data_IF_461664452636
#
_entry.id   IF_461664452636
#
_cell.length_a   1.000
_cell.length_b   1.000
_cell.length_c   1.000
_cell.angle_alpha   90.00
_cell.angle_beta   90.00
_cell.angle_gamma   90.00
#
_symmetry.space_group_name_H-M   'P 1'
#
loop_
_entity.id
_entity.type
_entity.pdbx_description
1 polymer ?
#
# COMPACT_ATOMS: atom_id res chain seq x y z
N UNK A 1 32.24 49.01 -3.85
CA UNK A 1 31.10 48.91 -2.61
C UNK A 1 30.51 47.32 -3.09
N UNK A 2 30.91 46.30 -3.70
CA UNK A 2 30.02 45.21 -4.29
C UNK A 2 29.33 44.59 -3.42
N UNK A 3 27.76 44.67 -3.33
CA UNK A 3 26.95 43.91 -2.64
C UNK A 3 26.87 42.52 -2.74
N UNK A 4 27.01 41.87 -1.94
CA UNK A 4 26.81 39.72 -2.73
C UNK A 4 25.69 39.94 -2.36
N UNK A 5 24.33 39.50 -3.22
CA UNK A 5 23.10 39.58 -2.82
C UNK A 5 23.37 37.74 -2.53
N UNK A 6 23.46 37.08 -1.89
CA UNK A 6 23.11 36.18 -1.28
C UNK A 6 21.78 35.53 -1.87
N UNK A 7 21.36 34.57 -2.86
CA UNK A 7 20.38 33.85 -2.89
C UNK A 7 20.42 32.92 -2.20
N UNK A 8 19.16 33.12 -1.02
CA UNK A 8 19.01 31.64 -0.77
C UNK A 8 18.25 31.13 -1.45
N UNK A 9 19.05 29.55 -1.43
CA UNK A 9 18.29 28.28 -2.46
C UNK A 9 17.49 27.72 -1.56
N UNK A 10 15.94 27.75 -1.49
CA UNK A 10 15.17 27.64 -0.54
C UNK A 10 15.32 26.13 -1.19
N UNK A 11 15.63 24.58 -0.50
CA UNK A 11 15.01 23.36 -1.13
C UNK A 11 13.74 23.00 -1.08
N UNK A 12 13.24 23.43 -2.85
CA UNK A 12 11.35 22.66 -3.02
C UNK A 12 11.97 21.55 -2.56
N UNK A 13 11.16 21.05 -0.95
CA UNK A 13 10.76 19.70 -0.98
C UNK A 13 9.45 19.17 -1.52
N UNK A 14 10.23 18.09 -2.91
CA UNK A 14 9.35 17.53 -3.47
C UNK A 14 8.44 16.49 -2.89
N UNK A 15 7.33 16.88 -2.00
CA UNK A 15 6.54 15.82 -1.21
C UNK A 15 6.55 14.33 -1.80
N UNK A 16 7.00 13.50 -1.40
CA UNK A 16 6.87 12.09 -1.43
C UNK A 16 5.02 12.17 -1.74
N UNK A 17 4.96 11.31 -3.23
CA UNK A 17 3.74 10.66 -3.40
C UNK A 17 3.17 9.79 -2.50
N UNK A 18 2.48 9.84 -1.65
CA UNK A 18 2.24 7.84 -0.74
C UNK A 18 2.34 7.31 -1.88
N UNK A 19 2.92 6.48 -1.47
CA UNK A 19 2.91 4.73 -1.95
C UNK A 19 2.32 3.78 -1.65
N UNK A 20 1.36 2.76 -2.03
CA UNK A 20 0.85 1.59 -1.90
C UNK A 20 1.26 0.91 -0.51
N UNK A 21 0.68 0.81 0.74
CA UNK A 21 0.43 0.85 2.20
C UNK A 21 0.73 1.65 3.37
N UNK A 22 0.92 3.10 2.58
CA UNK A 22 1.46 3.86 3.28
C UNK A 22 0.28 4.55 4.40
N UNK A 23 0.51 4.43 5.56
CA UNK A 23 -0.11 5.33 6.10
C UNK A 23 -1.52 6.44 5.90
N UNK A 24 -2.57 6.40 6.43
CA UNK A 24 -3.66 7.46 5.71
C UNK A 24 -5.15 7.79 7.06
N UNK A 25 -5.33 8.82 6.82
CA UNK A 25 -6.82 8.85 7.44
C UNK A 25 -7.58 9.38 6.42
N UNK A 26 -7.19 10.05 5.16
CA UNK A 26 -8.71 9.72 4.79
C UNK A 26 -7.78 9.61 2.89
N UNK A 27 -8.88 9.05 1.79
CA UNK A 27 -8.44 9.05 0.71
C UNK A 27 -7.61 9.84 -0.31
N UNK A 28 -7.63 11.26 0.56
CA UNK A 28 -7.20 12.66 -0.27
C UNK A 28 -5.72 12.46 0.51
N UNK A 29 -5.09 11.64 1.15
CA UNK A 29 -3.76 11.14 1.64
C UNK A 29 -3.30 10.78 0.89
N UNK A 30 -4.05 9.75 -0.31
CA UNK A 30 -3.14 8.96 -0.46
C UNK A 30 -3.30 9.57 -2.07
N UNK A 31 -4.20 10.25 -2.80
CA UNK A 31 -4.15 10.57 -3.70
C UNK A 31 -5.58 11.55 -4.15
N UNK A 32 -4.86 12.86 -4.06
CA UNK A 32 -6.20 13.81 -4.32
C UNK A 32 -7.14 13.59 -5.50
N UNK A 33 -6.74 13.23 -6.74
CA UNK A 33 -7.55 12.97 -7.99
C UNK A 33 -8.41 11.20 -7.36
N UNK A 34 -8.12 10.73 -6.49
CA UNK A 34 -8.92 9.72 -6.11
C UNK A 34 -8.72 8.30 -6.52
N UNK A 35 -7.27 8.41 -7.36
CA UNK A 35 -7.20 6.69 -7.62
C UNK A 35 -6.65 5.96 -7.13
N UNK A 36 -6.03 6.29 -5.70
CA UNK A 36 -5.67 5.76 -4.65
C UNK A 36 -6.78 6.03 -3.61
N UNK A 37 -7.11 5.33 -2.90
CA UNK A 37 -8.06 5.56 -1.59
C UNK A 37 -7.25 4.58 -0.45
N UNK A 38 -7.83 5.19 0.75
CA UNK A 38 -7.57 5.00 2.37
C UNK A 38 -8.46 3.76 2.37
N UNK A 39 -7.79 2.66 3.09
CA UNK A 39 -8.44 1.64 3.61
C UNK A 39 -8.59 1.66 4.93
N UNK A 40 -9.43 2.54 5.15
CA UNK A 40 -9.95 2.18 6.96
C UNK A 40 -10.01 1.76 7.74
N UNK A 41 -10.43 -0.31 7.36
CA UNK A 41 -10.28 -1.04 7.63
C UNK A 41 -8.80 -2.01 8.35
N UNK A 42 -7.71 -1.09 7.66
CA UNK A 42 -6.49 -1.78 7.80
C UNK A 42 -5.88 -0.89 9.37
N UNK A 43 -4.85 -1.28 10.02
CA UNK A 43 -4.93 -0.30 11.18
C UNK A 43 -3.67 0.67 10.40
N UNK A 44 -3.92 1.62 11.25
CA UNK A 44 -3.48 3.07 10.96
C UNK A 44 -3.53 3.82 9.63
N UNK A 45 -4.92 3.28 8.46
CA UNK A 45 -5.03 3.34 7.24
C UNK A 45 -3.91 2.53 6.59
N UNK A 46 -4.61 2.44 5.56
CA UNK A 46 -3.52 1.97 4.48
C UNK A 46 -4.15 2.46 2.78
N UNK A 47 -3.01 2.70 2.36
CA UNK A 47 -3.46 3.41 0.58
C UNK A 47 -3.55 2.48 -0.07
N UNK A 48 -4.35 2.16 -1.48
CA UNK A 48 -4.95 1.16 -1.73
C UNK A 48 -5.57 1.23 -3.13
N UNK A 49 -5.18 0.88 -4.00
CA UNK A 49 -5.97 0.89 -5.22
C UNK A 49 -7.38 -0.37 -5.13
N UNK A 50 -8.64 -0.06 -5.27
CA UNK A 50 -9.12 -1.32 -5.25
C UNK A 50 -9.87 -1.78 -6.82
N UNK A 51 -9.80 -3.21 -6.98
CA UNK A 51 -10.71 -3.30 -8.25
C UNK A 51 -8.94 -3.58 -9.28
N UNK A 52 -8.11 -3.97 -8.92
CA UNK A 52 -7.09 -4.07 -9.34
C UNK A 52 -6.99 -5.36 -10.51
N UNK A 53 -6.58 -5.36 -11.75
CA UNK A 53 -6.34 -6.68 -11.97
C UNK A 53 -4.40 -6.48 -11.78
N UNK A 54 -4.21 -8.11 -12.75
CA UNK A 54 -2.92 -8.55 -13.48
C UNK A 54 -2.21 -7.01 -13.88
N UNK A 55 -0.90 -6.63 -13.36
CA UNK A 55 -0.69 -5.77 -13.74
C UNK A 55 -0.92 -4.51 -13.62
N UNK A 56 -2.04 -3.99 -13.20
CA UNK A 56 -2.17 -2.50 -12.64
C UNK A 56 -2.01 -1.63 -11.38
N UNK A 57 -1.43 -2.59 -10.56
CA UNK A 57 -0.77 -1.64 -9.45
C UNK A 57 0.29 -1.30 -9.96
N UNK A 58 0.80 0.08 -9.07
CA UNK A 58 2.12 0.46 -9.80
C UNK A 58 3.22 -0.17 -9.66
N UNK A 59 4.05 0.05 -10.52
CA UNK A 59 5.56 -0.61 -10.74
C UNK A 59 6.48 -0.66 -9.58
N UNK A 60 7.09 -1.51 -8.94
CA UNK A 60 7.54 -1.30 -7.71
C UNK A 60 7.14 -1.19 -6.03
N UNK A 61 5.98 -0.75 -6.58
CA UNK A 61 5.06 -0.48 -5.16
C UNK A 61 4.21 -1.55 -4.78
N UNK A 62 3.28 -1.93 -5.57
CA UNK A 62 2.57 -2.99 -5.10
C UNK A 62 1.92 -4.52 -6.03
N UNK A 63 1.62 -5.15 -5.51
CA UNK A 63 1.01 -6.50 -6.26
C UNK A 63 -0.68 -6.49 -5.91
N UNK A 64 -1.20 -7.16 -6.78
CA UNK A 64 -2.79 -7.26 -7.07
C UNK A 64 -3.22 -8.37 -6.06
N UNK A 65 -3.72 -8.47 -4.91
CA UNK A 65 -4.60 -9.55 -4.21
C UNK A 65 -5.79 -9.23 -4.19
N UNK A 66 -6.60 -11.02 -4.87
CA UNK A 66 -8.43 -10.84 -5.08
C UNK A 66 -8.38 -11.75 -3.47
N UNK A 67 -9.22 -10.96 -2.40
CA UNK A 67 -9.67 -11.65 -1.37
C UNK A 67 -10.61 -12.22 -1.33
N UNK A 68 -11.55 -13.61 -0.63
CA UNK A 68 -12.43 -13.80 -0.83
C UNK A 68 -12.80 -14.32 -2.06
N UNK A 69 -11.88 -15.11 -2.94
CA UNK A 69 -12.13 -15.82 -4.06
C UNK A 69 -13.14 -16.99 -3.88
N UNK A 70 -13.28 -17.55 -3.11
CA UNK A 70 -14.43 -18.39 -2.40
C UNK A 70 -15.62 -18.01 -2.27
N UNK A 71 -15.60 -16.90 -2.51
CA UNK A 71 -17.36 -16.05 -2.21
C UNK A 71 -17.37 -14.78 -3.40
N UNK A 72 -17.74 -15.07 -5.31
CA UNK A 72 -17.58 -14.29 -6.05
C UNK A 72 -18.34 -12.96 -5.91
N UNK A 73 -19.38 -12.65 -5.19
CA UNK A 73 -20.24 -11.51 -5.09
C UNK A 73 -19.43 -10.98 -3.91
N UNK A 74 -18.17 -11.42 -3.23
CA UNK A 74 -17.53 -10.69 -1.89
C UNK A 74 -16.60 -10.95 -2.28
N UNK A 75 -16.17 -11.37 -3.45
CA UNK A 75 -14.39 -10.98 -4.09
C UNK A 75 -14.40 -9.50 -4.36
N UNK A 76 -12.92 -8.94 -3.86
CA UNK A 76 -12.49 -7.67 -3.78
C UNK A 76 -11.10 -7.98 -3.86
N UNK A 77 -10.59 -7.02 -5.15
CA UNK A 77 -9.09 -6.81 -5.70
C UNK A 77 -8.64 -5.70 -4.62
N UNK A 78 -7.08 -5.84 -4.31
CA UNK A 78 -6.49 -4.78 -3.69
C UNK A 78 -4.88 -4.51 -4.44
N UNK A 79 -4.83 -3.39 -4.74
CA UNK A 79 -3.14 -3.42 -4.73
C UNK A 79 -2.37 -3.77 -2.97
N UNK A 80 -1.64 -4.02 -2.85
CA UNK A 80 -1.09 -4.63 -1.54
C UNK A 80 0.38 -4.16 -1.93
N UNK A 81 1.16 -3.52 -0.71
CA UNK A 81 2.60 -2.90 -0.57
C UNK A 81 3.38 -4.84 -0.94
N UNK A 82 4.43 -4.55 -1.90
CA UNK A 82 4.77 -6.24 -2.12
C UNK A 82 6.14 -5.88 -1.08
N UNK A 83 6.46 -7.21 -0.49
CA UNK A 83 7.79 -6.98 0.51
C UNK A 83 8.39 -8.27 0.09
N UNK A 84 10.01 -8.30 0.67
CA UNK A 84 10.51 -9.73 1.06
C UNK A 84 10.48 -10.29 2.61
N UNK A 85 10.34 -9.23 3.12
CA UNK A 85 10.98 -9.62 5.00
C UNK A 85 9.90 -8.48 6.00
N UNK A 86 9.58 -8.99 7.00
CA UNK A 86 8.66 -7.95 7.86
C UNK A 86 8.63 -7.04 7.85
N UNK A 87 10.12 -6.88 7.85
CA UNK A 87 11.19 -5.20 7.80
C UNK A 87 10.61 -4.13 6.68
N UNK A 88 10.04 -4.08 5.80
CA UNK A 88 9.20 -4.27 4.71
C UNK A 88 8.31 -3.46 4.88
N UNK A 89 7.35 -3.92 5.92
CA UNK A 89 5.88 -3.62 6.32
C UNK A 89 6.38 -2.74 7.57
N UNK A 90 5.14 -2.33 7.54
CA UNK A 90 4.52 -1.15 8.87
C UNK A 90 4.46 -2.08 10.18
N UNK A 91 5.63 -3.26 10.48
CA UNK A 91 5.68 -4.43 11.72
C UNK A 91 5.43 -3.59 13.13
N UNK A 92 5.47 -2.51 13.44
CA UNK A 92 5.46 -1.53 14.47
C UNK A 92 3.60 -1.61 14.92
N UNK A 93 3.00 -1.52 13.76
CA UNK A 93 1.42 -1.72 13.35
C UNK A 93 0.85 -2.57 13.13
N UNK A 94 1.09 -3.94 13.23
CA UNK A 94 0.92 -5.34 13.45
C UNK A 94 1.18 -5.81 12.12
N UNK A 95 1.77 -5.01 10.97
CA UNK A 95 1.60 -5.81 9.76
C UNK A 95 2.93 -6.25 9.61
N UNK A 96 2.74 -8.03 8.47
CA UNK A 96 3.74 -8.66 8.30
C UNK A 96 3.82 -8.93 7.14
N UNK A 97 4.93 -9.54 6.47
CA UNK A 97 5.51 -10.05 5.01
C UNK A 97 4.64 -11.64 4.79
N UNK A 98 3.57 -11.41 4.18
CA UNK A 98 2.91 -13.05 4.24
C UNK A 98 2.54 -13.00 2.64
N UNK A 99 2.39 -14.48 2.56
CA UNK A 99 1.87 -15.03 1.31
C UNK A 99 0.61 -14.95 1.22
N UNK A 100 -0.27 -15.23 -0.49
CA UNK A 100 -1.82 -15.31 -0.52
C UNK A 100 -1.94 -16.37 0.56
N UNK A 101 -1.51 -17.48 0.14
CA UNK A 101 -1.76 -18.57 1.08
C UNK A 101 -2.21 -18.40 2.60
N UNK A 102 -0.77 -17.63 3.33
CA UNK A 102 -1.60 -17.22 4.58
C UNK A 102 -2.21 -16.33 5.03
N UNK A 103 -3.01 -15.26 3.76
CA UNK A 103 -3.91 -14.66 3.80
C UNK A 103 -5.57 -15.08 3.74
N UNK A 104 -5.33 -16.32 2.92
CA UNK A 104 -6.36 -16.41 2.27
C UNK A 104 -6.68 -15.75 0.99
N UNK A 105 -5.72 -14.67 0.63
CA UNK A 105 -6.01 -14.37 -0.66
C UNK A 105 -5.26 -15.02 -1.65
N UNK A 106 -5.74 -14.68 -3.00
CA UNK A 106 -4.70 -14.86 -4.31
C UNK A 106 -4.27 -14.09 -4.81
N UNK A 107 -2.95 -13.94 -4.93
CA UNK A 107 -2.21 -13.07 -5.69
C UNK A 107 -2.03 -13.47 -7.41
N UNK A 108 -2.60 -12.46 -7.85
CA UNK A 108 -3.13 -12.01 -9.57
C UNK A 108 -1.64 -12.25 -10.26
N UNK A 109 -0.18 -11.34 -9.67
CA UNK A 109 0.32 -11.51 -10.14
C UNK A 109 1.94 -12.22 -10.14
N UNK A 110 1.53 -12.99 -9.55
CA UNK A 110 2.49 -14.29 -9.56
C UNK A 110 2.99 -14.54 -7.95
N UNK A 111 3.66 -15.08 -7.44
CA UNK A 111 3.76 -15.53 -6.22
C UNK A 111 4.13 -13.87 -5.16
N UNK A 112 4.52 -13.18 -5.47
CA UNK A 112 4.64 -11.93 -4.45
C UNK A 112 4.48 -12.07 -2.96
N UNK A 113 4.95 -11.99 -2.33
CA UNK A 113 4.32 -11.71 -0.76
C UNK A 113 4.33 -10.07 -0.26
N UNK A 114 3.13 -9.66 0.49
CA UNK A 114 3.00 -8.35 0.35
C UNK A 114 2.45 -8.34 2.38
N UNK A 115 2.54 -7.10 2.02
CA UNK A 115 2.50 -6.46 3.80
C UNK A 115 0.48 -6.89 4.45
N UNK A 116 0.38 -7.41 5.11
CA UNK A 116 -1.00 -7.46 5.53
C UNK A 116 -0.85 -7.89 6.94
N UNK A 117 -2.31 -7.51 8.19
CA UNK A 117 -2.18 -8.07 9.18
C UNK A 117 -2.45 -9.58 8.81
N UNK A 118 -1.67 -10.66 9.62
CA UNK A 118 -2.18 -11.83 10.10
C UNK A 118 -3.62 -12.05 10.32
N UNK A 119 -3.90 -13.13 9.81
CA UNK A 119 -5.48 -13.54 10.42
C UNK A 119 -5.40 -13.86 11.57
N UNK A 120 -6.39 -13.21 12.22
CA UNK A 120 -6.87 -13.93 13.72
C UNK A 120 -6.73 -15.61 14.14
N UNK A 121 -5.91 -15.73 14.84
CA UNK A 121 -5.83 -17.33 14.77
C UNK A 121 -7.50 -17.72 15.53
N UNK A 122 -7.36 -18.84 15.45
CA UNK A 122 -9.02 -18.94 15.37
C UNK A 122 -8.95 -20.09 16.28
N UNK A 123 -10.32 -19.42 17.83
CA UNK A 123 -10.07 -19.84 18.48
C UNK A 123 -10.73 -21.26 19.10
#
# INVERSE_FOLDING_TARGET
>A
MLALAAIALVPFAVGCSPSIGDSCGASTDCDINGTRICDLAQPGGSCTIQGCDVGTCPDGEGTCVQFRSDEPRLTDSYCMYSCESDSDCRDDEGYRCLTGEQTGGVVLDGTAKFCAIPPAAAP
#
